data_IF_104981905312
#
_entry.id   IF_104981905312
#
_cell.length_a   1.000
_cell.length_b   1.000
_cell.length_c   1.000
_cell.angle_alpha   90.00
_cell.angle_beta   90.00
_cell.angle_gamma   90.00
#
_symmetry.space_group_name_H-M   'P 1'
#
loop_
_entity.id
_entity.type
_entity.pdbx_description
1 polymer ?
#
# COMPACT_ATOMS: atom_id res chain seq x y z
N UNK A 1 68.03 -24.71 -6.09
CA UNK A 1 66.31 -24.94 -6.02
C UNK A 1 66.64 -26.12 -6.55
N UNK A 2 65.56 -27.36 -6.36
CA UNK A 2 65.23 -28.91 -6.99
C UNK A 2 63.97 -28.34 -7.83
N UNK A 3 63.73 -29.54 -8.66
CA UNK A 3 62.76 -29.13 -9.62
C UNK A 3 61.23 -29.48 -9.00
N UNK A 4 61.53 -29.93 -7.95
CA UNK A 4 60.09 -30.83 -6.93
C UNK A 4 60.19 -29.72 -6.21
N UNK A 5 60.96 -28.36 -5.86
CA UNK A 5 60.40 -27.18 -4.82
C UNK A 5 59.60 -26.28 -5.69
N UNK A 6 60.38 -26.23 -7.24
CA UNK A 6 59.25 -25.45 -8.12
C UNK A 6 58.14 -26.02 -8.39
N UNK A 7 57.94 -27.19 -8.51
CA UNK A 7 56.78 -27.99 -8.64
C UNK A 7 55.17 -27.59 -7.83
N UNK A 8 55.98 -28.18 -6.50
CA UNK A 8 55.41 -27.44 -5.47
C UNK A 8 54.55 -26.10 -5.20
N UNK A 9 55.68 -25.31 -5.45
CA UNK A 9 55.53 -23.88 -5.23
C UNK A 9 54.21 -23.90 -5.89
N UNK A 10 54.41 -23.62 -7.42
CA UNK A 10 53.30 -23.55 -8.36
C UNK A 10 51.84 -24.08 -8.54
N UNK A 11 52.33 -25.77 -7.72
CA UNK A 11 50.92 -26.12 -7.35
C UNK A 11 50.05 -25.25 -6.23
N UNK A 12 50.49 -25.06 -5.25
CA UNK A 12 50.25 -24.37 -3.91
C UNK A 12 50.18 -23.10 -4.55
N UNK A 13 50.53 -22.35 -5.42
CA UNK A 13 49.81 -20.88 -5.70
C UNK A 13 48.79 -21.42 -6.81
N UNK A 14 48.23 -22.20 -7.52
CA UNK A 14 47.44 -22.36 -8.55
C UNK A 14 46.37 -22.92 -7.14
N UNK A 15 46.49 -23.52 -6.56
CA UNK A 15 45.47 -24.03 -5.77
C UNK A 15 45.08 -22.78 -4.77
N UNK A 16 46.01 -21.50 -4.47
CA UNK A 16 45.72 -20.70 -3.70
C UNK A 16 45.12 -19.42 -4.32
N UNK A 17 45.08 -19.64 -5.57
CA UNK A 17 44.44 -18.70 -6.70
C UNK A 17 43.23 -19.65 -6.96
N UNK A 18 42.66 -20.86 -7.00
CA UNK A 18 41.53 -21.12 -6.97
C UNK A 18 40.65 -20.70 -6.30
N UNK A 19 41.13 -21.07 -5.21
CA UNK A 19 40.34 -20.56 -3.80
C UNK A 19 40.53 -19.16 -3.72
N UNK A 20 40.58 -18.54 -3.98
CA UNK A 20 40.55 -17.09 -4.51
C UNK A 20 39.51 -16.89 -5.40
N UNK A 21 39.74 -17.48 -6.21
CA UNK A 21 38.36 -17.22 -7.50
C UNK A 21 37.44 -17.63 -6.76
N UNK A 22 37.54 -19.08 -6.33
CA UNK A 22 35.93 -19.78 -5.74
C UNK A 22 35.31 -18.74 -4.50
N UNK A 23 35.97 -17.98 -3.64
CA UNK A 23 35.21 -17.36 -3.12
C UNK A 23 35.14 -15.79 -3.48
N UNK A 24 35.30 -15.36 -4.63
CA UNK A 24 34.82 -14.00 -5.28
C UNK A 24 33.64 -14.68 -6.04
N UNK A 25 33.81 -15.47 -6.45
CA UNK A 25 32.30 -16.06 -7.62
C UNK A 25 31.58 -16.24 -6.44
N UNK A 26 31.34 -17.33 -5.32
CA UNK A 26 30.38 -17.26 -4.22
C UNK A 26 29.93 -16.09 -3.94
N UNK A 27 30.58 -15.09 -3.35
CA UNK A 27 30.06 -13.67 -3.15
C UNK A 27 29.49 -12.60 -4.29
N UNK A 28 29.98 -13.31 -5.16
CA UNK A 28 29.34 -12.39 -6.26
C UNK A 28 27.46 -13.04 -7.16
N UNK A 29 27.41 -14.65 -6.54
CA UNK A 29 26.36 -15.16 -6.55
C UNK A 29 25.25 -14.79 -5.76
N UNK A 30 25.76 -13.93 -4.33
CA UNK A 30 24.95 -14.06 -3.25
C UNK A 30 24.29 -12.35 -3.43
N UNK A 31 24.98 -11.47 -4.23
CA UNK A 31 24.32 -10.15 -4.13
C UNK A 31 23.26 -10.21 -5.03
N UNK A 32 22.75 -10.90 -6.28
CA UNK A 32 21.53 -10.69 -6.87
C UNK A 32 20.39 -10.80 -6.05
N UNK A 33 20.53 -11.80 -4.94
CA UNK A 33 19.50 -12.72 -4.48
C UNK A 33 18.92 -11.35 -3.22
N UNK A 34 20.38 -10.94 -2.22
CA UNK A 34 20.55 -9.67 -1.77
C UNK A 34 19.83 -8.73 -1.98
N UNK A 35 19.82 -7.92 -2.96
CA UNK A 35 19.32 -7.03 -3.83
C UNK A 35 17.53 -7.70 -4.09
N UNK A 36 17.43 -8.39 -4.82
CA UNK A 36 15.90 -8.56 -4.51
C UNK A 36 14.75 -8.77 -3.27
N UNK A 37 15.43 -9.41 -2.27
CA UNK A 37 14.96 -9.13 -1.38
C UNK A 37 15.18 -7.50 -0.52
N UNK A 38 16.07 -6.95 -0.68
CA UNK A 38 15.95 -5.46 -0.70
C UNK A 38 14.88 -4.38 -1.05
N UNK A 39 14.89 -5.00 -2.78
CA UNK A 39 13.83 -4.01 -3.70
C UNK A 39 12.97 -4.39 -2.87
N UNK A 40 12.30 -5.73 -2.59
CA UNK A 40 11.18 -6.31 -2.53
C UNK A 40 10.31 -5.49 -1.04
N UNK A 41 11.28 -5.59 -0.26
CA UNK A 41 11.34 -4.84 1.42
C UNK A 41 10.87 -3.25 0.86
N UNK A 42 11.62 -2.52 0.35
CA UNK A 42 11.33 -0.95 -0.35
C UNK A 42 9.73 -1.06 -0.67
N UNK A 43 9.65 -1.87 -1.74
CA UNK A 43 8.62 -1.81 -2.39
C UNK A 43 7.18 -2.41 -1.19
N UNK A 44 7.03 -2.96 -0.11
CA UNK A 44 6.52 -3.42 0.67
C UNK A 44 6.35 -2.22 1.83
N UNK A 45 7.03 -1.31 2.50
CA UNK A 45 7.66 -0.44 3.31
C UNK A 45 6.44 0.65 2.91
N UNK A 46 6.64 0.90 1.42
CA UNK A 46 6.60 2.19 0.28
C UNK A 46 4.71 2.10 0.62
N UNK A 47 4.47 0.63 0.16
CA UNK A 47 2.77 0.73 -0.11
C UNK A 47 2.45 0.84 0.94
N UNK A 48 3.08 0.08 2.31
CA UNK A 48 2.17 -0.19 3.48
C UNK A 48 2.38 1.43 4.17
N UNK A 49 3.04 1.91 4.00
CA UNK A 49 3.27 3.57 4.71
C UNK A 49 2.29 4.51 3.81
N UNK A 50 2.18 4.64 2.63
CA UNK A 50 1.10 5.55 2.01
C UNK A 50 -0.54 4.82 2.36
N UNK A 51 -0.40 3.61 2.08
CA UNK A 51 -2.10 2.63 2.77
C UNK A 51 -1.91 3.19 4.31
N UNK A 52 -1.44 3.36 5.40
CA UNK A 52 -1.34 3.58 6.66
C UNK A 52 -1.54 5.25 6.51
N UNK A 53 -0.98 6.10 5.79
CA UNK A 53 -1.10 7.42 6.30
C UNK A 53 -2.13 7.50 5.18
N UNK A 54 -2.79 7.13 4.73
CA UNK A 54 -4.21 7.54 3.42
C UNK A 54 -5.25 6.71 4.45
N UNK A 55 -5.39 6.09 4.78
CA UNK A 55 -6.07 5.16 5.54
C UNK A 55 -6.23 6.26 6.74
N UNK A 56 -5.36 6.42 7.18
CA UNK A 56 -5.10 6.56 8.90
C UNK A 56 -6.00 8.33 8.70
N UNK A 57 -5.55 9.03 7.53
CA UNK A 57 -6.22 10.26 7.05
C UNK A 57 -7.37 10.61 6.72
N UNK A 58 -8.19 9.46 6.36
CA UNK A 58 -10.06 9.40 6.01
C UNK A 58 -10.28 10.95 6.52
N UNK A 59 -11.13 11.26 6.02
CA UNK A 59 -12.32 11.90 6.20
C UNK A 59 -13.75 11.35 6.29
N UNK A 60 -14.34 12.22 7.05
CA UNK A 60 -16.11 11.63 6.77
C UNK A 60 -16.74 12.78 6.18
N UNK A 61 -16.03 13.30 5.01
CA UNK A 61 -16.66 14.01 4.06
C UNK A 61 -17.31 13.31 2.82
N UNK A 62 -18.37 13.94 2.51
CA UNK A 62 -19.12 13.23 1.62
C UNK A 62 -18.65 13.65 -0.11
N UNK A 63 -18.49 12.40 -0.69
CA UNK A 63 -18.09 12.49 -1.77
C UNK A 63 -18.75 12.11 -3.10
N UNK A 64 -20.21 11.26 -2.92
CA UNK A 64 -21.12 11.25 -3.82
C UNK A 64 -22.78 11.20 -2.84
N UNK A 65 -23.68 11.73 -3.53
CA UNK A 65 -24.86 11.91 -3.08
C UNK A 65 -25.97 11.37 -4.37
N UNK A 66 -26.58 10.14 -3.31
CA UNK A 66 -28.01 9.50 -4.47
C UNK A 66 -28.87 10.83 -4.87
N UNK A 67 -29.11 11.08 -5.82
CA UNK A 67 -30.41 11.83 -6.07
C UNK A 67 -31.75 11.74 -5.86
N UNK A 68 -32.00 10.44 -6.12
CA UNK A 68 -33.15 9.66 -5.70
C UNK A 68 -33.70 9.26 -4.14
N UNK A 69 -32.69 8.77 -3.64
CA UNK A 69 -32.67 8.58 -1.99
C UNK A 69 -32.20 9.62 -0.94
N UNK A 70 -31.09 10.66 -1.58
CA UNK A 70 -30.63 11.63 -0.71
C UNK A 70 -29.81 11.32 0.08
N UNK A 71 -29.47 9.46 0.41
CA UNK A 71 -28.30 9.27 0.55
C UNK A 71 -26.74 9.80 0.67
N UNK A 72 -25.92 9.97 1.72
CA UNK A 72 -24.72 10.51 1.54
C UNK A 72 -23.69 9.49 1.97
N UNK A 73 -22.71 9.64 -0.09
CA UNK A 73 -21.51 8.21 0.70
C UNK A 73 -20.57 8.93 1.26
N UNK A 74 -19.89 8.34 2.29
CA UNK A 74 -18.56 8.77 3.20
C UNK A 74 -17.48 8.16 2.81
N UNK A 75 -17.81 6.78 2.50
CA UNK A 75 -16.99 5.94 2.45
C UNK A 75 -17.81 4.59 1.44
N UNK A 76 -17.05 3.76 0.59
CA UNK A 76 -17.52 2.58 -0.10
C UNK A 76 -16.54 1.90 0.06
N UNK A 77 -16.59 0.53 0.25
CA UNK A 77 -15.68 -0.53 0.49
C UNK A 77 -16.06 -1.89 -0.16
N UNK A 78 -15.76 -2.81 -0.77
CA UNK A 78 -15.89 -4.26 -1.07
C UNK A 78 -14.49 -4.96 -1.18
N UNK A 79 -14.30 -5.75 -1.73
CA UNK A 79 -13.18 -7.19 -1.00
C UNK A 79 -11.96 -7.05 -2.24
N UNK A 80 -12.13 -5.90 -3.34
CA UNK A 80 -11.19 -5.78 -4.66
C UNK A 80 -11.31 -4.44 -4.56
N UNK A 81 -11.70 -3.47 -3.98
CA UNK A 81 -11.98 -2.05 -3.96
C UNK A 81 -12.78 -1.17 -2.99
N UNK A 82 -11.98 0.07 -2.35
CA UNK A 82 -12.52 1.04 -1.59
C UNK A 82 -12.81 2.10 -1.91
N UNK A 83 -13.94 3.01 -2.02
CA UNK A 83 -13.20 5.07 -2.06
C UNK A 83 -14.03 5.42 -0.96
N UNK A 84 -12.68 6.76 -0.25
CA UNK A 84 -12.75 7.41 0.65
C UNK A 84 -12.44 8.78 -0.01
N UNK A 85 -12.19 9.59 1.37
CA UNK A 85 -11.90 10.82 0.98
C UNK A 85 -10.40 11.55 2.34
N UNK A 86 -9.36 11.56 1.47
CA UNK A 86 -8.46 12.10 2.44
C UNK A 86 -7.51 12.65 1.80
N UNK A 87 -6.96 13.65 2.47
CA UNK A 87 -5.94 14.61 1.83
C UNK A 87 -4.87 13.90 0.59
N UNK A 88 -4.85 14.77 -0.72
CA UNK A 88 -3.57 14.69 -1.68
C UNK A 88 -2.20 14.38 -1.02
N UNK A 89 -1.87 13.62 -1.53
CA UNK A 89 -0.06 13.48 -1.39
C UNK A 89 0.62 14.73 -1.30
N UNK A 90 1.70 15.32 -0.45
CA UNK A 90 1.78 16.33 -1.12
C UNK A 90 2.94 16.62 -2.67
N UNK A 91 3.17 15.64 -2.87
CA UNK A 91 3.88 15.61 -3.88
C UNK A 91 3.11 15.43 -5.18
N UNK A 92 2.00 15.21 -5.06
CA UNK A 92 0.88 15.17 -6.36
C UNK A 92 0.30 16.52 -6.12
N UNK A 93 0.33 17.80 -5.63
CA UNK A 93 -0.21 19.02 -6.25
C UNK A 93 -0.72 19.73 -5.23
N UNK A 94 -1.79 20.60 -5.32
CA UNK A 94 -2.17 21.53 -4.57
C UNK A 94 -2.94 20.48 -3.24
N UNK A 95 -2.71 20.50 -2.17
CA UNK A 95 -3.16 20.19 -1.15
C UNK A 95 -4.51 19.95 -0.99
N UNK A 96 -5.51 19.27 -0.15
CA UNK A 96 -6.90 19.51 -0.29
C UNK A 96 -7.54 18.57 -0.17
N UNK A 97 -8.61 17.94 0.24
CA UNK A 97 -9.56 16.76 -0.16
C UNK A 97 -9.73 16.12 -1.31
N UNK A 98 -9.61 14.94 -1.43
CA UNK A 98 -9.54 14.68 -2.45
C UNK A 98 -10.13 12.76 -2.57
N UNK A 99 -11.27 11.93 -3.01
CA UNK A 99 -11.75 11.06 -3.03
C UNK A 99 -10.21 10.09 -3.67
N UNK A 100 -9.79 9.19 -2.88
CA UNK A 100 -9.17 8.34 -3.21
C UNK A 100 -9.90 6.82 -3.60
N UNK A 101 -9.73 6.61 -4.59
CA UNK A 101 -10.65 5.15 -5.43
C UNK A 101 -8.98 3.92 -5.57
N UNK A 102 -8.98 3.26 -4.23
CA UNK A 102 -8.15 1.80 -4.74
C UNK A 102 -8.84 0.59 -5.05
N UNK A 103 -8.40 0.21 -5.91
CA UNK A 103 -8.82 -0.89 -6.70
C UNK A 103 -7.68 -2.29 -7.29
N UNK A 104 -7.98 -3.33 -7.31
CA UNK A 104 -7.84 -4.52 -7.99
C UNK A 104 -8.11 -4.39 -9.02
N UNK A 105 -6.54 -4.58 -10.51
CA UNK A 105 -6.48 -4.39 -11.69
C UNK A 105 -6.08 -5.40 -12.33
N UNK A 106 -6.46 -6.56 -13.13
CA UNK A 106 -5.80 -7.48 -13.62
C UNK A 106 -4.57 -6.75 -14.34
N UNK A 107 -2.94 -7.41 -14.23
CA UNK A 107 -1.75 -7.27 -14.50
C UNK A 107 -0.96 -8.56 -15.20
N UNK A 108 -0.69 -8.99 -16.43
CA UNK A 108 -0.97 -9.91 -17.42
C UNK A 108 -1.38 -11.70 -16.37
N UNK A 109 -0.55 -12.14 -15.94
CA UNK A 109 -1.38 -13.17 -15.30
C UNK A 109 -1.45 -13.20 -13.88
N UNK A 110 -0.76 -11.83 -13.22
CA UNK A 110 -1.58 -11.43 -11.51
C UNK A 110 -2.34 -10.36 -11.51
N UNK A 111 -2.37 -9.59 -10.54
CA UNK A 111 -3.00 -8.55 -9.71
C UNK A 111 -1.97 -6.95 -10.08
N UNK A 112 -2.37 -6.13 -10.03
CA UNK A 112 -2.05 -4.67 -9.78
C UNK A 112 -3.04 -4.23 -8.52
N UNK A 113 -2.57 -3.76 -7.45
CA UNK A 113 -2.91 -2.22 -6.63
C UNK A 113 -2.77 -0.86 -7.54
N UNK A 114 -4.00 -0.18 -7.45
CA UNK A 114 -3.85 0.94 -8.08
C UNK A 114 -4.68 2.01 -7.07
N UNK A 115 -4.64 3.52 -7.57
CA UNK A 115 -5.27 4.00 -6.43
C UNK A 115 -5.79 5.35 -8.10
N UNK A 116 -6.28 6.04 -7.93
CA UNK A 116 -6.60 7.21 -8.39
C UNK A 116 -7.34 8.10 -7.61
N UNK A 117 -6.97 9.45 -7.96
CA UNK A 117 -7.25 10.80 -7.21
C UNK A 117 -8.19 11.96 -8.06
N UNK A 118 -9.55 12.14 -7.31
CA UNK A 118 -10.06 12.80 -7.77
C UNK A 118 -10.47 13.89 -6.96
N UNK A 119 -11.06 15.21 -7.00
CA UNK A 119 -10.88 16.62 -6.15
C UNK A 119 -12.61 16.32 -6.03
N UNK A 120 -12.52 16.48 -4.62
CA UNK A 120 -13.95 16.79 -3.87
C UNK A 120 -14.41 18.01 -3.05
N UNK A 121 -15.57 18.61 -4.05
CA UNK A 121 -15.90 19.96 -3.80
C UNK A 121 -17.47 19.81 -3.53
N UNK A 122 -17.77 20.36 -2.65
CA UNK A 122 -19.07 20.52 -2.24
C UNK A 122 -19.96 19.28 -1.75
N UNK A 123 -19.69 18.08 -1.72
CA UNK A 123 -19.74 16.90 -1.60
C UNK A 123 -20.03 16.16 -2.91
N UNK A 124 -19.54 16.58 -3.38
CA UNK A 124 -19.60 16.43 -5.01
C UNK A 124 -17.83 15.74 -5.80
N UNK A 125 -18.05 14.82 -6.70
CA UNK A 125 -16.53 14.45 -7.35
C UNK A 125 -16.34 14.66 -8.26
N UNK A 126 -15.26 16.31 -8.43
CA UNK A 126 -15.23 16.72 -9.58
C UNK A 126 -13.99 16.22 -10.50
N UNK A 127 -14.32 15.95 -12.10
CA UNK A 127 -13.28 14.84 -12.93
C UNK A 127 -12.36 16.32 -13.26
N UNK A 128 -11.13 16.27 -13.11
CA UNK A 128 -10.61 16.75 -13.49
C UNK A 128 -10.16 16.92 -14.96
N UNK A 129 -10.23 18.28 -15.24
CA UNK A 129 -10.26 17.90 -17.03
C UNK A 129 -9.35 17.43 -17.99
N UNK A 130 -8.17 16.62 -17.21
CA UNK A 130 -7.78 15.65 -17.47
C UNK A 130 -7.58 14.41 -17.03
N UNK A 131 -8.46 13.43 -17.16
CA UNK A 131 -8.32 11.92 -16.90
C UNK A 131 -6.95 11.30 -16.55
N UNK A 132 -6.27 11.19 -15.82
CA UNK A 132 -5.34 10.23 -15.68
C UNK A 132 -5.52 9.11 -15.46
N UNK A 133 -4.69 8.37 -15.87
CA UNK A 133 -4.84 6.61 -15.85
C UNK A 133 -4.98 6.73 -14.19
N UNK A 134 -5.18 5.24 -13.79
CA UNK A 134 -4.77 5.45 -12.04
C UNK A 134 -3.05 4.41 -11.80
N UNK A 135 -2.76 5.46 -10.86
CA UNK A 135 -1.44 5.22 -10.72
C UNK A 135 -1.40 3.55 -9.92
N UNK A 136 -0.23 2.76 -10.53
CA UNK A 136 -0.37 1.65 -10.10
C UNK A 136 0.66 1.67 -8.39
N UNK A 137 0.12 1.50 -7.12
CA UNK A 137 0.81 1.22 -5.77
C UNK A 137 2.15 0.04 -5.56
N UNK A 138 1.67 -1.30 -6.37
CA UNK A 138 2.30 -2.23 -6.89
C UNK A 138 1.84 -3.12 -7.96
N UNK A 139 2.53 -4.05 -8.54
CA UNK A 139 2.48 -4.73 -9.51
C UNK A 139 2.50 -6.35 -9.67
N UNK A 140 1.92 -7.11 -10.23
CA UNK A 140 3.40 -8.72 -10.00
C UNK A 140 2.47 -9.63 -8.68
N UNK A 141 1.38 -9.14 -7.96
CA UNK A 141 0.37 -9.79 -7.08
C UNK A 141 -0.32 -10.61 -7.44
N UNK A 142 -0.11 -11.60 -6.58
CA UNK A 142 -1.32 -12.96 -6.33
C UNK A 142 -2.56 -12.60 -6.30
N UNK A 143 -2.72 -11.79 -4.76
CA UNK A 143 -3.92 -11.45 -4.39
C UNK A 143 -3.77 -9.89 -4.16
N UNK A 144 -5.01 -9.21 -3.83
CA UNK A 144 -5.40 -8.37 -2.74
C UNK A 144 -6.57 -8.29 -2.28
N UNK A 145 -6.47 -8.00 -0.94
CA UNK A 145 -7.90 -8.04 0.14
C UNK A 145 -8.31 -6.99 0.64
N UNK A 146 -9.54 -6.13 0.90
CA UNK A 146 -9.66 -5.10 1.55
C UNK A 146 -10.86 -5.84 2.56
N UNK A 147 -11.04 -5.55 3.92
CA UNK A 147 -11.75 -6.04 4.68
C UNK A 147 -12.09 -4.79 5.94
N UNK A 148 -13.18 -4.73 6.41
CA UNK A 148 -14.11 -3.24 7.03
C UNK A 148 -14.25 -4.31 8.30
N UNK A 149 -14.51 -3.16 9.42
CA UNK A 149 -15.36 -3.78 10.78
C UNK A 149 -15.49 -2.65 11.26
N UNK A 150 -16.57 -2.34 11.64
CA UNK A 150 -17.29 -1.05 12.53
C UNK A 150 -16.91 -1.41 14.01
N UNK A 151 -17.73 -0.45 14.43
CA UNK A 151 -17.23 -0.21 16.27
C UNK A 151 -17.62 -1.46 16.96
N UNK A 152 -16.96 -1.72 17.64
CA UNK A 152 -17.35 -3.22 18.26
C UNK A 152 -18.67 -2.79 19.56
N UNK A 153 -19.05 -4.05 20.11
CA UNK A 153 -20.24 -4.06 21.15
C UNK A 153 -19.11 -5.12 22.18
N UNK A 154 -19.66 -4.41 23.88
CA UNK A 154 -19.28 -5.18 24.89
C UNK A 154 -18.05 -5.14 24.87
N UNK A 155 -16.72 -4.21 24.13
CA UNK A 155 -15.52 -4.23 24.69
C UNK A 155 -14.91 -5.34 23.25
N UNK A 156 -15.92 -5.79 22.64
CA UNK A 156 -15.26 -7.06 21.46
C UNK A 156 -15.21 -6.24 20.14
N UNK A 157 -14.38 -6.56 19.45
CA UNK A 157 -14.16 -5.85 18.20
C UNK A 157 -15.51 -6.90 17.36
N UNK A 158 -15.75 -5.86 15.95
CA UNK A 158 -16.75 -6.60 15.07
C UNK A 158 -16.33 -7.25 14.28
N UNK A 159 -17.04 -8.56 13.76
CA UNK A 159 -16.86 -9.43 12.64
C UNK A 159 -16.07 -8.76 11.36
N UNK A 160 -14.85 -9.22 10.82
CA UNK A 160 -14.62 -8.34 9.47
C UNK A 160 -15.15 -8.84 8.30
N UNK A 161 -15.68 -7.66 7.76
CA UNK A 161 -16.80 -7.70 6.81
C UNK A 161 -16.24 -7.56 5.14
N UNK A 162 -16.64 -8.07 4.08
CA UNK A 162 -15.60 -7.78 2.78
C UNK A 162 -16.47 -6.75 1.72
N UNK A 163 -17.42 -6.40 2.38
CA UNK A 163 -18.27 -5.35 1.91
C UNK A 163 -18.69 -4.20 2.97
N UNK A 164 -18.63 -2.85 2.59
CA UNK A 164 -19.44 -2.31 3.71
C UNK A 164 -20.59 -1.74 3.90
N UNK A 165 -21.70 -2.23 4.66
CA UNK A 165 -22.96 -1.67 4.56
C UNK A 165 -23.59 -0.29 4.83
N UNK A 166 -22.30 0.64 5.36
CA UNK A 166 -22.89 1.78 6.00
C UNK A 166 -22.49 3.32 5.37
N UNK A 167 -22.40 3.43 4.13
CA UNK A 167 -22.38 4.57 3.14
C UNK A 167 -21.78 5.26 3.93
N UNK A 168 -23.13 6.07 4.88
CA UNK A 168 -22.45 7.39 5.22
C UNK A 168 -21.50 7.71 6.85
N UNK A 169 -21.02 6.15 7.03
CA UNK A 169 -19.96 6.29 7.98
C UNK A 169 -18.70 5.69 7.46
N UNK A 170 -17.46 5.96 8.12
CA UNK A 170 -16.14 5.15 8.37
C UNK A 170 -16.36 3.95 8.51
N UNK A 171 -15.44 3.06 8.83
CA UNK A 171 -15.31 2.44 9.29
C UNK A 171 -14.29 2.46 10.95
N UNK A 172 -14.64 1.33 11.65
CA UNK A 172 -13.66 1.48 12.91
C UNK A 172 -12.20 1.36 12.35
N UNK A 173 -12.01 0.28 11.53
CA UNK A 173 -10.50 -0.57 10.91
C UNK A 173 -11.24 -0.55 9.61
N UNK A 174 -9.75 -0.62 8.79
CA UNK A 174 -9.85 -1.36 7.24
C UNK A 174 -8.64 -2.35 7.73
N UNK A 175 -8.62 -3.55 6.90
CA UNK A 175 -7.67 -4.09 6.68
C UNK A 175 -7.28 -4.53 5.53
N UNK A 176 -5.92 -4.95 4.90
CA UNK A 176 -5.76 -4.86 3.60
C UNK A 176 -4.81 -5.90 3.79
N UNK A 177 -4.63 -6.96 3.28
CA UNK A 177 -3.64 -8.29 2.55
C UNK A 177 -3.54 -8.39 1.24
N UNK A 178 -2.27 -8.61 1.33
CA UNK A 178 -1.08 -8.25 -0.12
C UNK A 178 -0.30 -9.54 -0.46
N UNK A 179 -0.46 -10.33 -1.44
CA UNK A 179 0.12 -11.55 -1.84
C UNK A 179 1.22 -11.31 -2.62
N UNK A 180 2.20 -11.56 -2.65
CA UNK A 180 3.00 -11.93 -4.22
C UNK A 180 3.31 -13.34 -4.29
N UNK A 181 4.13 -13.00 -5.36
CA UNK A 181 5.03 -14.44 -5.86
C UNK A 181 5.93 -14.62 -4.29
N UNK A 182 6.39 -14.35 -3.68
CA UNK A 182 7.40 -15.04 -2.08
C UNK A 182 6.47 -15.07 -1.62
N UNK A 183 5.44 -14.73 -1.42
CA UNK A 183 4.31 -14.19 -0.16
C UNK A 183 3.38 -13.82 0.37
N UNK A 184 2.56 -14.12 1.69
CA UNK A 184 2.20 -12.44 2.17
C UNK A 184 2.89 -11.54 2.64
N UNK A 185 2.52 -10.23 1.95
CA UNK A 185 3.07 -9.54 2.81
C UNK A 185 2.52 -9.03 4.22
N UNK A 186 3.09 -8.47 5.30
CA UNK A 186 2.53 -7.84 6.77
C UNK A 186 1.23 -7.08 6.22
N UNK A 187 0.38 -7.65 7.27
CA UNK A 187 -1.07 -7.53 6.96
C UNK A 187 -1.62 -6.04 7.64
N UNK A 188 -1.68 -5.16 7.18
CA UNK A 188 -2.13 -3.38 7.13
C UNK A 188 -3.41 -3.61 7.96
N UNK A 189 -3.81 -3.36 9.51
CA UNK A 189 -5.01 -2.84 9.77
C UNK A 189 -4.56 -1.44 10.55
N UNK A 190 -5.42 -0.27 10.04
CA UNK A 190 -5.70 1.29 10.13
C UNK A 190 -6.75 1.33 10.49
N UNK A 191 -6.96 2.05 11.75
CA UNK A 191 -8.30 2.73 12.46
C UNK A 191 -8.40 4.04 11.92
N UNK A 192 -9.36 4.42 11.04
CA UNK A 192 -9.32 5.83 10.55
C UNK A 192 -9.66 6.76 11.35
N UNK A 193 -9.49 8.24 11.49
CA UNK A 193 -10.35 9.00 12.81
C UNK A 193 -11.56 8.80 12.99
N UNK A 194 -11.47 8.80 14.30
CA UNK A 194 -13.00 8.93 14.44
C UNK A 194 -13.76 10.03 14.23
N UNK A 195 -15.25 9.65 13.57
CA UNK A 195 -16.00 10.40 12.88
C UNK A 195 -15.94 12.05 14.01
N UNK A 196 -16.07 13.13 13.87
CA UNK A 196 -15.51 14.46 14.72
C UNK A 196 -14.64 14.88 15.03
N UNK A 197 -13.47 13.98 14.71
CA UNK A 197 -12.28 15.01 14.87
C UNK A 197 -11.54 15.72 14.19
N UNK A 198 -12.75 16.26 13.22
CA UNK A 198 -12.26 17.33 12.17
C UNK A 198 -11.79 18.79 12.89
N UNK A 199 -10.45 19.25 13.31
CA UNK A 199 -9.92 19.92 14.38
C UNK A 199 -10.41 21.64 13.70
N UNK A 200 -11.52 21.75 13.60
CA UNK A 200 -11.66 23.22 13.65
C UNK A 200 -11.49 24.23 15.29
N UNK A 201 -10.48 24.34 15.15
CA UNK A 201 -9.68 24.78 16.68
C UNK A 201 -11.24 25.62 17.14
N UNK A 202 -11.49 25.63 18.29
CA UNK A 202 -12.66 26.80 19.15
C UNK A 202 -12.09 28.23 18.59
N UNK A 203 -12.96 28.77 18.03
CA UNK A 203 -12.68 30.26 17.57
C UNK A 203 -13.29 30.50 19.16
N UNK A 204 -12.20 31.30 19.98
CA UNK A 204 -12.18 32.18 20.85
C UNK A 204 -13.22 33.66 20.26
N UNK A 205 -14.33 33.77 21.01
CA UNK A 205 -14.99 34.59 21.00
C UNK A 205 -14.90 35.18 21.60
N UNK A 206 -15.25 36.69 21.28
CA UNK A 206 -14.43 38.39 22.01
C UNK A 206 -15.18 38.73 23.44
#
# INVERSE_FOLDING_TARGET
FTLIEVLLATVLLAAGLALGFATVRAAGASAPRGEAIAERNERIRAVSEFLRRRIGGMQGLVFELDPESGESRRFAGEAESMRFVADLPDYLGRGGPHLHALGVARDGDGFALQVDFRMVLAGETIEGSRARPPEPLADGLRSVEFAYRGPGKDGKPAPWLYEWEHPEALPAQVRVRIVDAQGAWPAEVVAPPAAGSSGVPPVAGP
#
